data_IF_536354094549
#
_entry.id   IF_536354094549
#
_cell.length_a   1.000
_cell.length_b   1.000
_cell.length_c   1.000
_cell.angle_alpha   90.00
_cell.angle_beta   90.00
_cell.angle_gamma   90.00
#
_symmetry.space_group_name_H-M   'P 1'
#
loop_
_entity.id
_entity.type
_entity.pdbx_description
1 polymer ?
#
# COMPACT_ATOMS: atom_id res chain seq x y z
N UNK A 1 78.38 -6.00 40.10
CA UNK A 1 77.70 -4.81 40.12
C UNK A 1 78.40 -4.00 38.58
N UNK A 2 77.50 -3.92 37.36
CA UNK A 2 76.67 -2.85 37.80
C UNK A 2 75.54 -3.48 36.24
N UNK A 3 74.63 -2.88 36.60
CA UNK A 3 73.40 -3.86 36.34
C UNK A 3 72.89 -3.43 34.37
N UNK A 4 72.64 -4.26 33.50
CA UNK A 4 71.66 -4.24 32.35
C UNK A 4 70.47 -3.24 32.74
N UNK A 5 70.62 -2.62 31.70
CA UNK A 5 69.26 -1.79 31.47
C UNK A 5 68.09 -2.47 30.39
N UNK A 6 67.45 -3.41 30.80
CA UNK A 6 66.45 -3.54 30.08
C UNK A 6 65.41 -2.64 29.38
N UNK A 7 66.33 -2.92 27.85
CA UNK A 7 64.71 -2.12 27.18
C UNK A 7 63.39 -2.23 27.37
N UNK A 8 62.78 -1.35 27.94
CA UNK A 8 61.41 -1.95 27.90
C UNK A 8 60.80 -1.61 26.41
N UNK A 9 60.64 -3.03 26.19
CA UNK A 9 59.55 -3.59 24.63
C UNK A 9 58.41 -2.33 24.65
N UNK A 10 59.08 -1.04 23.82
CA UNK A 10 57.73 -0.01 23.40
C UNK A 10 56.62 -1.05 22.99
N UNK A 11 55.39 -1.29 23.72
CA UNK A 11 53.98 -1.84 22.75
C UNK A 11 54.30 -1.05 21.30
N UNK A 12 54.71 -1.48 20.12
CA UNK A 12 54.16 -1.10 18.86
C UNK A 12 52.90 -1.21 18.92
N UNK A 13 52.53 0.51 18.91
CA UNK A 13 50.75 0.35 18.56
C UNK A 13 51.02 0.28 16.59
N UNK A 14 50.50 -0.63 15.91
CA UNK A 14 50.95 -0.11 14.87
C UNK A 14 49.92 0.31 14.00
N UNK A 15 48.71 0.64 14.97
CA UNK A 15 47.22 1.57 13.91
C UNK A 15 47.69 2.86 14.45
N UNK A 16 48.05 3.08 15.51
CA UNK A 16 48.07 4.65 16.24
C UNK A 16 49.42 5.40 15.64
N UNK A 17 50.86 4.16 15.95
CA UNK A 17 51.69 4.75 15.63
C UNK A 17 52.47 3.56 14.75
N UNK A 18 52.14 3.86 13.60
CA UNK A 18 52.80 2.97 12.17
C UNK A 18 54.40 3.16 11.76
N UNK A 19 55.39 2.54 11.65
CA UNK A 19 56.53 2.68 11.02
C UNK A 19 55.53 2.91 9.36
N UNK A 20 56.56 4.03 9.52
CA UNK A 20 55.50 5.11 8.31
C UNK A 20 56.84 4.86 6.59
N UNK A 21 57.83 4.25 7.31
CA UNK A 21 58.89 3.99 6.47
C UNK A 21 58.63 2.74 5.45
N UNK A 22 57.84 1.53 6.44
CA UNK A 22 56.72 0.74 5.32
C UNK A 22 56.14 0.59 5.13
N UNK A 23 55.86 0.28 3.51
CA UNK A 23 54.95 0.59 2.64
C UNK A 23 53.94 -0.35 2.91
N UNK A 24 54.46 -1.76 3.26
CA UNK A 24 53.67 -2.57 3.57
C UNK A 24 52.77 -2.56 4.83
N UNK A 25 53.11 -1.90 5.73
CA UNK A 25 52.47 -1.74 7.45
C UNK A 25 51.57 -0.71 6.90
N UNK A 26 51.89 0.06 6.16
CA UNK A 26 50.98 0.89 5.46
C UNK A 26 49.77 0.80 4.83
N UNK A 27 50.07 -0.31 4.07
CA UNK A 27 48.77 -0.59 3.52
C UNK A 27 47.78 -1.51 4.40
N UNK A 28 48.63 -2.44 5.04
CA UNK A 28 47.40 -3.17 5.64
C UNK A 28 46.82 -2.64 6.74
N UNK A 29 47.48 -1.40 7.20
CA UNK A 29 46.63 -0.43 7.96
C UNK A 29 45.81 0.90 7.62
N UNK A 30 46.14 1.03 5.85
CA UNK A 30 44.90 1.76 5.25
C UNK A 30 43.71 0.77 4.82
N UNK A 31 43.70 -0.35 4.80
CA UNK A 31 42.51 -1.23 4.35
C UNK A 31 41.80 -1.32 5.87
N UNK A 32 42.69 -2.00 6.93
CA UNK A 32 42.13 -1.93 8.44
C UNK A 32 41.33 -0.90 8.43
N UNK A 33 41.66 0.52 8.11
CA UNK A 33 41.00 1.84 8.65
C UNK A 33 40.08 2.08 7.83
N UNK A 34 39.74 1.50 6.84
CA UNK A 34 38.48 1.87 5.63
C UNK A 34 37.89 0.62 6.23
N UNK A 35 38.00 -0.46 6.28
CA UNK A 35 36.94 -1.24 6.49
C UNK A 35 36.40 -1.49 8.25
N UNK A 36 37.16 -0.75 9.04
CA UNK A 36 36.80 -0.94 10.38
C UNK A 36 35.89 0.96 10.46
N UNK A 37 36.27 1.83 9.38
CA UNK A 37 35.41 3.43 9.26
C UNK A 37 33.83 3.10 9.24
N UNK A 38 34.00 1.77 8.23
CA UNK A 38 32.56 1.63 7.20
C UNK A 38 32.17 1.35 8.53
N UNK A 39 32.04 -0.64 9.00
CA UNK A 39 31.72 -1.30 9.80
C UNK A 39 31.35 -0.84 10.92
N UNK A 40 31.90 0.37 11.76
CA UNK A 40 32.13 0.60 13.01
C UNK A 40 32.29 2.24 12.64
N UNK A 41 31.77 3.34 12.61
CA UNK A 41 31.98 4.59 12.06
C UNK A 41 32.48 5.32 13.78
N UNK A 42 33.42 6.11 13.59
CA UNK A 42 34.01 6.17 14.31
C UNK A 42 35.22 5.27 15.14
N UNK A 43 35.46 4.02 15.07
CA UNK A 43 36.56 3.73 15.44
C UNK A 43 37.53 3.84 14.34
N UNK A 44 38.01 4.28 13.33
CA UNK A 44 39.13 4.50 12.99
C UNK A 44 39.87 5.78 13.45
N UNK A 45 38.85 6.76 14.18
CA UNK A 45 39.65 7.80 14.93
C UNK A 45 40.10 7.83 15.85
N UNK A 46 39.33 6.60 16.48
CA UNK A 46 39.84 6.59 18.14
C UNK A 46 41.02 5.19 18.05
N UNK A 47 41.15 4.75 17.47
CA UNK A 47 42.39 3.76 16.91
C UNK A 47 43.32 4.58 16.51
N UNK A 48 43.30 6.08 15.10
CA UNK A 48 44.35 6.26 14.87
C UNK A 48 44.85 7.80 14.77
N UNK A 49 43.37 8.55 14.93
CA UNK A 49 42.88 10.00 14.95
C UNK A 49 42.58 11.03 16.21
N UNK A 50 41.68 11.50 16.42
CA UNK A 50 40.72 12.41 17.12
C UNK A 50 40.24 11.63 17.95
N UNK A 51 40.04 11.39 19.40
CA UNK A 51 39.04 10.40 19.89
C UNK A 51 38.12 11.30 20.52
N UNK A 52 37.83 11.99 20.64
CA UNK A 52 36.57 13.42 20.56
C UNK A 52 35.66 13.24 19.33
N UNK A 53 36.28 13.12 18.42
CA UNK A 53 35.81 12.66 17.26
C UNK A 53 35.02 11.44 16.57
N UNK A 54 35.97 10.64 17.15
CA UNK A 54 36.01 9.10 17.48
C UNK A 54 34.61 8.36 18.48
N UNK A 55 34.83 9.08 19.24
CA UNK A 55 34.06 9.01 20.57
C UNK A 55 32.73 9.27 20.44
N UNK A 56 32.12 10.37 19.27
CA UNK A 56 31.17 11.03 18.78
C UNK A 56 30.25 9.87 17.61
N UNK A 57 31.23 9.30 16.74
CA UNK A 57 31.28 8.61 15.88
C UNK A 57 30.36 7.13 16.68
N UNK A 58 31.39 6.78 17.08
CA UNK A 58 30.84 5.22 17.82
C UNK A 58 29.45 5.48 18.83
N UNK A 59 29.71 6.81 19.82
CA UNK A 59 28.64 6.90 20.40
C UNK A 59 26.82 6.63 19.28
N UNK A 60 27.18 7.61 18.45
CA UNK A 60 25.87 7.71 17.67
C UNK A 60 25.69 6.34 17.02
N UNK A 61 27.12 5.70 16.27
CA UNK A 61 26.31 4.10 16.03
C UNK A 61 25.89 3.11 16.76
N UNK A 62 26.61 3.16 18.39
CA UNK A 62 25.91 2.48 19.35
C UNK A 62 24.71 2.71 20.03
N UNK A 63 24.14 3.99 19.39
CA UNK A 63 23.03 4.44 20.22
C UNK A 63 21.88 3.88 18.55
N UNK A 64 22.12 4.20 17.78
CA UNK A 64 21.56 3.66 16.47
C UNK A 64 21.58 2.16 16.46
N UNK A 65 22.74 0.98 16.96
CA UNK A 65 22.18 0.30 16.85
C UNK A 65 21.33 -0.49 18.12
N UNK A 66 21.55 0.21 19.18
CA UNK A 66 20.77 -0.10 20.40
C UNK A 66 19.26 0.23 20.02
N UNK A 67 18.80 1.02 19.11
CA UNK A 67 17.41 1.64 18.76
C UNK A 67 16.65 0.82 17.74
N UNK A 68 17.85 0.80 17.10
CA UNK A 68 17.15 -0.57 15.81
C UNK A 68 17.38 -2.11 16.79
N UNK A 69 17.92 -2.52 17.70
CA UNK A 69 17.46 -3.77 18.42
C UNK A 69 16.41 -3.75 19.38
N UNK A 70 16.53 -2.66 19.71
CA UNK A 70 15.22 -2.72 20.32
C UNK A 70 14.42 -2.69 19.63
N UNK A 71 14.31 -1.74 18.49
CA UNK A 71 12.62 -1.49 17.51
C UNK A 71 12.64 -2.77 17.13
N UNK A 72 13.67 -4.02 16.43
CA UNK A 72 13.43 -5.34 16.68
C UNK A 72 12.77 -6.18 17.50
N UNK A 73 13.19 -6.60 18.52
CA UNK A 73 12.46 -6.93 19.90
C UNK A 73 11.24 -6.21 20.05
N UNK A 74 10.62 -4.75 20.01
CA UNK A 74 9.30 -4.83 19.63
C UNK A 74 8.82 -5.50 18.79
N UNK A 75 9.31 -4.97 17.50
CA UNK A 75 8.79 -5.71 16.16
C UNK A 75 8.02 -6.99 16.87
N UNK A 76 9.11 -8.24 17.15
CA UNK A 76 8.83 -9.57 17.60
C UNK A 76 7.96 -9.94 18.35
N UNK A 77 7.79 -9.06 19.31
CA UNK A 77 6.99 -9.17 20.65
C UNK A 77 6.19 -8.35 20.80
N UNK A 78 5.85 -7.25 20.22
CA UNK A 78 5.02 -6.48 20.85
C UNK A 78 4.73 -5.82 19.39
N UNK A 79 4.17 -6.78 18.26
CA UNK A 79 4.28 -5.95 17.10
C UNK A 79 3.06 -4.68 16.87
N UNK A 80 2.08 -4.77 17.27
CA UNK A 80 1.03 -3.69 17.67
C UNK A 80 1.51 -2.45 18.12
N UNK A 81 2.22 -2.48 19.10
CA UNK A 81 2.87 -1.19 19.36
C UNK A 81 4.35 -1.05 18.68
N UNK A 82 4.76 -1.68 17.25
CA UNK A 82 5.58 -1.16 17.25
C UNK A 82 4.97 -0.57 15.92
N UNK A 83 4.01 -0.67 15.70
CA UNK A 83 2.90 -0.02 14.35
C UNK A 83 2.49 1.61 14.71
N UNK A 84 2.02 1.40 16.25
CA UNK A 84 1.27 2.34 17.02
C UNK A 84 2.52 3.51 17.01
N UNK A 85 3.98 3.31 17.03
CA UNK A 85 5.02 3.91 17.49
C UNK A 85 5.42 4.80 16.45
N UNK A 86 5.44 3.64 14.99
CA UNK A 86 6.00 4.00 13.57
C UNK A 86 4.34 5.51 13.35
N UNK A 87 4.00 4.83 12.90
CA UNK A 87 2.48 6.52 12.42
C UNK A 87 2.33 7.62 13.20
N UNK A 88 3.34 6.99 14.64
CA UNK A 88 3.13 9.06 14.51
C UNK A 88 4.40 9.53 13.73
N UNK A 89 3.97 10.63 13.26
CA UNK A 89 4.37 11.44 11.88
C UNK A 89 5.46 12.05 12.40
N UNK A 90 5.46 12.64 13.64
CA UNK A 90 6.55 13.52 14.29
C UNK A 90 8.12 12.46 14.63
N UNK A 91 7.65 11.25 15.16
CA UNK A 91 9.10 10.03 15.04
C UNK A 91 9.26 9.88 14.00
N UNK A 92 8.42 9.98 12.41
CA UNK A 92 9.26 9.53 11.21
C UNK A 92 9.67 10.80 10.79
N UNK A 93 9.50 12.25 11.15
CA UNK A 93 10.23 13.32 10.74
C UNK A 93 11.61 13.70 11.78
N UNK A 94 11.39 12.97 13.04
CA UNK A 94 12.51 12.79 13.88
C UNK A 94 13.55 11.74 13.37
N UNK A 95 13.41 10.65 13.15
CA UNK A 95 13.88 9.61 12.42
C UNK A 95 14.76 10.07 11.29
N UNK A 96 13.62 10.94 10.25
CA UNK A 96 14.78 11.27 8.57
C UNK A 96 15.65 12.59 9.31
N UNK A 97 15.05 13.52 10.64
CA UNK A 97 16.51 14.10 11.01
C UNK A 97 17.88 13.50 11.05
N UNK A 98 17.72 12.37 12.21
CA UNK A 98 18.43 11.49 12.63
C UNK A 98 19.17 10.89 11.68
N UNK A 99 18.65 10.42 10.55
CA UNK A 99 19.14 9.26 9.50
C UNK A 99 20.79 10.63 8.98
N UNK A 100 20.11 11.83 8.09
CA UNK A 100 20.40 12.80 7.76
C UNK A 100 21.70 13.62 8.11
N UNK A 101 21.68 13.78 9.70
CA UNK A 101 23.01 14.12 10.66
C UNK A 101 23.44 12.91 10.93
N UNK A 102 23.34 11.27 10.66
CA UNK A 102 24.21 10.18 10.51
C UNK A 102 24.55 10.08 9.24
N UNK A 103 24.30 10.37 8.40
CA UNK A 103 24.78 10.32 6.99
C UNK A 103 25.80 11.84 6.56
N UNK A 104 25.48 12.62 7.41
CA UNK A 104 26.63 13.82 7.62
C UNK A 104 28.01 13.31 8.09
N UNK A 105 27.57 12.75 9.36
CA UNK A 105 28.48 12.15 10.40
C UNK A 105 29.68 11.25 9.45
N UNK A 106 29.16 10.67 9.07
CA UNK A 106 29.25 8.65 8.54
C UNK A 106 30.36 10.21 6.94
N UNK A 107 29.91 10.52 6.45
CA UNK A 107 31.16 11.43 5.21
C UNK A 107 32.00 12.18 5.96
N UNK A 108 31.70 12.97 7.02
CA UNK A 108 32.49 13.49 7.88
C UNK A 108 33.52 12.57 8.45
N UNK A 109 33.33 11.32 8.81
CA UNK A 109 34.19 9.91 9.47
C UNK A 109 35.22 9.56 8.57
N UNK A 110 34.41 9.44 7.16
CA UNK A 110 35.08 8.93 5.91
C UNK A 110 35.75 9.74 5.55
N UNK A 111 35.90 11.40 5.32
CA UNK A 111 37.07 11.65 4.57
C UNK A 111 38.43 11.92 5.70
N UNK A 112 37.88 11.58 7.17
CA UNK A 112 38.91 12.03 7.95
C UNK A 112 39.36 10.42 8.01
N UNK A 113 38.87 9.71 7.89
CA UNK A 113 39.78 8.34 7.57
C UNK A 113 40.75 8.51 6.51
N UNK A 114 40.33 8.46 5.20
CA UNK A 114 41.03 9.04 4.02
C UNK A 114 42.50 9.33 4.46
N UNK A 115 42.16 11.20 5.15
CA UNK A 115 43.04 11.60 5.79
C UNK A 115 44.19 10.90 6.90
N UNK A 116 43.25 9.99 7.86
CA UNK A 116 44.30 9.17 8.46
C UNK A 116 44.91 7.78 7.62
N UNK A 117 44.87 7.57 6.93
CA UNK A 117 44.64 6.33 5.93
C UNK A 117 46.76 6.69 5.34
N UNK A 118 47.06 7.87 4.92
CA UNK A 118 47.96 8.43 4.31
C UNK A 118 48.30 7.72 3.19
N UNK A 119 47.33 7.36 2.17
CA UNK A 119 47.90 6.47 1.14
C UNK A 119 48.79 6.87 0.70
N UNK A 120 49.48 8.09 0.39
CA UNK A 120 50.77 8.43 -0.16
C UNK A 120 51.63 7.81 -0.03
N UNK A 121 51.40 7.16 0.96
CA UNK A 121 53.09 6.21 2.03
C UNK A 121 53.05 4.73 1.54
N UNK A 122 51.63 4.60 1.05
CA UNK A 122 51.10 2.77 0.55
C UNK A 122 52.07 2.51 -0.57
N UNK A 123 51.67 1.19 -0.95
CA UNK A 123 52.12 0.53 -2.26
C UNK A 123 51.49 1.53 -2.90
N UNK A 124 52.22 1.74 -4.20
CA UNK A 124 51.64 1.82 -5.28
C UNK A 124 50.41 1.93 -6.24
N UNK A 125 49.86 0.44 -6.43
CA UNK A 125 48.77 -0.15 -7.01
C UNK A 125 47.66 0.00 -5.87
N UNK A 126 48.15 -0.04 -4.61
CA UNK A 126 47.19 -0.25 -2.93
C UNK A 126 46.88 1.08 -2.80
N UNK A 127 47.16 2.54 -3.62
CA UNK A 127 47.06 3.82 -3.45
C UNK A 127 45.58 3.76 -4.01
N UNK A 128 45.58 3.46 -5.15
CA UNK A 128 44.04 3.33 -5.92
C UNK A 128 43.32 2.63 -5.34
N UNK A 129 43.72 1.19 -4.96
CA UNK A 129 42.38 0.36 -4.56
C UNK A 129 41.70 0.77 -3.10
N UNK A 130 42.41 1.58 -2.63
CA UNK A 130 42.11 2.04 -1.03
C UNK A 130 41.62 3.13 -1.12
N UNK A 131 42.03 3.95 -2.10
CA UNK A 131 40.92 5.54 -2.08
C UNK A 131 39.52 5.36 -2.95
N UNK A 132 39.61 4.09 -4.13
CA UNK A 132 38.19 3.57 -4.55
C UNK A 132 37.55 2.67 -3.61
N UNK A 133 38.15 1.99 -3.06
CA UNK A 133 37.41 1.42 -1.89
C UNK A 133 36.58 2.54 -0.72
N UNK A 134 37.34 3.52 -0.16
CA UNK A 134 36.95 4.30 0.53
C UNK A 134 35.67 5.17 0.21
N UNK A 135 36.19 5.47 -1.23
CA UNK A 135 34.87 6.21 -1.77
C UNK A 135 33.58 5.99 -1.84
N UNK A 136 33.88 4.13 -2.61
CA UNK A 136 32.77 3.64 -2.64
C UNK A 136 32.09 3.48 -1.79
N UNK A 137 32.40 2.66 -0.68
CA UNK A 137 32.33 3.07 0.61
C UNK A 137 31.53 4.41 0.92
N UNK A 138 31.88 5.19 1.02
CA UNK A 138 31.53 6.66 1.16
C UNK A 138 30.52 6.75 0.49
N UNK A 139 29.98 6.60 -0.49
CA UNK A 139 29.05 7.08 -1.60
C UNK A 139 28.21 5.70 -0.60
N UNK A 140 28.34 3.94 -0.86
CA UNK A 140 26.69 3.74 0.04
C UNK A 140 26.42 4.02 1.25
N UNK A 141 27.41 4.11 1.67
CA UNK A 141 27.18 4.66 3.50
C UNK A 141 26.23 5.85 3.48
N UNK A 142 26.97 6.95 2.74
CA UNK A 142 26.48 8.19 3.17
C UNK A 142 24.93 8.32 2.23
N UNK A 143 24.77 7.63 0.56
CA UNK A 143 23.84 7.71 -0.10
C UNK A 143 23.42 6.79 0.32
N UNK A 144 23.36 5.56 0.81
CA UNK A 144 22.34 4.81 1.24
C UNK A 144 21.88 5.08 2.57
N UNK A 145 22.35 5.89 3.18
CA UNK A 145 21.57 6.53 4.59
C UNK A 145 20.65 8.12 3.90
N UNK A 146 20.62 8.46 2.91
CA UNK A 146 19.96 9.85 2.37
C UNK A 146 19.09 8.90 1.70
N UNK A 147 19.31 8.37 1.08
CA UNK A 147 18.41 7.17 0.21
C UNK A 147 17.14 6.70 1.27
N UNK A 148 17.21 6.33 1.97
CA UNK A 148 16.06 5.56 3.08
C UNK A 148 15.46 6.95 3.61
N UNK A 149 16.43 8.00 4.22
CA UNK A 149 15.64 9.25 4.41
C UNK A 149 14.57 9.90 3.43
N UNK A 150 15.23 9.55 2.34
CA UNK A 150 14.11 9.99 0.92
C UNK A 150 12.75 9.29 1.18
N UNK A 151 13.34 7.83 0.81
CA UNK A 151 11.80 6.71 1.03
C UNK A 151 11.00 7.17 2.41
N UNK A 152 11.52 7.32 3.33
CA UNK A 152 10.94 7.94 4.82
C UNK A 152 9.88 8.96 4.60
N UNK A 153 10.78 10.31 4.14
CA UNK A 153 10.45 11.04 3.38
C UNK A 153 8.44 11.04 2.45
N UNK A 154 9.12 10.43 1.46
CA UNK A 154 7.83 9.85 0.56
C UNK A 154 6.76 9.35 1.07
N UNK A 155 7.51 8.51 1.95
CA UNK A 155 6.20 7.83 2.55
C UNK A 155 4.94 8.17 3.36
N UNK A 156 5.83 9.08 4.30
CA UNK A 156 4.92 10.18 5.23
C UNK A 156 4.47 10.50 4.15
N UNK A 157 4.49 11.51 3.25
CA UNK A 157 4.15 12.90 2.76
C UNK A 157 2.78 12.07 1.75
N UNK A 158 3.20 11.00 1.13
CA UNK A 158 2.12 9.92 0.53
C UNK A 158 0.78 9.68 1.00
N UNK A 159 1.22 9.34 2.39
CA UNK A 159 0.18 8.64 3.20
C UNK A 159 -0.66 9.93 3.91
N UNK A 160 0.05 10.67 4.26
CA UNK A 160 -0.92 12.11 4.68
C UNK A 160 -1.51 13.01 3.52
N UNK A 161 -1.16 12.39 1.98
CA UNK A 161 -1.97 12.86 0.96
C UNK A 161 -3.39 12.33 0.32
N UNK A 162 -3.16 10.86 0.57
CA UNK A 162 -4.33 9.71 0.61
C UNK A 162 -5.11 9.64 1.81
N UNK A 163 -4.44 9.37 2.83
CA UNK A 163 -5.61 9.08 4.36
C UNK A 163 -5.33 10.43 5.08
N UNK A 164 -7.03 10.58 5.53
CA UNK A 164 -7.10 11.55 6.29
C UNK A 164 -6.56 11.23 8.13
N UNK A 165 -6.25 12.44 8.39
CA UNK A 165 -6.19 11.73 10.29
C UNK A 165 -7.60 11.72 10.88
N UNK A 166 -8.13 10.86 11.56
CA UNK A 166 -9.46 10.89 11.95
C UNK A 166 -9.62 9.66 13.29
N UNK A 167 -10.23 9.58 13.85
CA UNK A 167 -10.98 8.37 14.87
C UNK A 167 -11.19 6.81 13.77
N UNK A 168 -10.43 5.57 14.37
CA UNK A 168 -10.58 4.90 13.71
C UNK A 168 -11.83 4.11 14.17
N UNK A 169 -13.66 3.70 13.32
CA UNK A 169 -14.57 3.18 13.56
C UNK A 169 -14.22 1.71 14.10
N UNK A 170 -14.56 1.41 15.06
CA UNK A 170 -14.52 0.04 15.69
C UNK A 170 -15.15 -1.13 14.89
N UNK A 171 -15.14 -2.51 14.74
CA UNK A 171 -15.40 -3.49 13.67
C UNK A 171 -17.27 -4.03 13.94
N UNK A 172 -17.93 -3.49 13.12
CA UNK A 172 -19.42 -3.45 13.41
C UNK A 172 -19.84 -5.03 12.86
N UNK A 173 -19.94 -5.45 14.01
CA UNK A 173 -20.61 -6.81 14.27
C UNK A 173 -18.98 -7.86 14.32
N UNK A 174 -18.09 -7.52 14.42
CA UNK A 174 -17.39 -8.12 14.35
C UNK A 174 -16.17 -7.77 13.11
N UNK A 175 -16.80 -7.20 11.66
CA UNK A 175 -16.18 -7.03 10.46
C UNK A 175 -15.52 -5.61 10.42
N UNK A 176 -15.01 -5.22 9.40
CA UNK A 176 -14.26 -4.20 8.86
C UNK A 176 -15.08 -4.20 7.40
N UNK A 177 -15.81 -2.90 7.15
CA UNK A 177 -16.43 -3.21 6.04
C UNK A 177 -16.46 -1.99 5.26
N UNK A 178 -15.98 -2.23 3.98
CA UNK A 178 -15.56 -1.20 3.00
C UNK A 178 -16.09 -1.34 1.88
N UNK A 179 -16.56 -0.32 1.85
CA UNK A 179 -17.45 0.03 -0.08
C UNK A 179 -16.45 0.01 -0.85
N UNK A 180 -15.87 -0.50 -1.89
CA UNK A 180 -14.90 -0.35 -3.03
C UNK A 180 -16.30 0.12 -4.11
N UNK A 181 -15.72 1.36 -5.15
CA UNK A 181 -15.82 1.57 -5.75
C UNK A 181 -15.26 2.10 -7.06
N UNK A 182 -15.93 1.75 -8.18
CA UNK A 182 -14.91 2.08 -9.46
C UNK A 182 -15.73 2.66 -10.58
N UNK A 183 -14.99 3.73 -10.97
CA UNK A 183 -15.84 4.52 -12.52
C UNK A 183 -14.61 5.10 -13.23
N UNK A 184 -14.92 5.42 -14.62
CA UNK A 184 -14.37 5.80 -15.68
C UNK A 184 -14.82 7.14 -15.51
N UNK A 185 -13.52 7.97 -14.74
CA UNK A 185 -13.88 9.16 -15.07
C UNK A 185 -13.22 10.46 -15.82
N UNK A 186 -12.67 9.77 -17.11
CA UNK A 186 -12.01 10.49 -18.16
C UNK A 186 -12.22 12.36 -18.22
N UNK A 187 -11.40 12.82 -19.12
CA UNK A 187 -11.00 14.03 -19.31
C UNK A 187 -12.73 14.43 -20.59
N UNK A 188 -13.53 15.21 -20.14
CA UNK A 188 -14.48 15.86 -20.74
C UNK A 188 -15.93 15.05 -20.50
N UNK A 189 -16.26 14.13 -19.25
CA UNK A 189 -17.33 13.54 -18.94
C UNK A 189 -18.64 14.65 -18.15
N UNK A 190 -19.47 14.97 -18.47
CA UNK A 190 -20.24 15.59 -17.72
C UNK A 190 -21.00 14.78 -16.38
N UNK A 191 -21.02 13.23 -16.17
CA UNK A 191 -20.88 12.67 -15.24
C UNK A 191 -20.49 11.40 -15.26
N UNK A 192 -20.02 11.43 -13.60
CA UNK A 192 -18.89 9.84 -13.33
C UNK A 192 -20.05 8.91 -12.67
N UNK A 193 -19.83 8.00 -13.07
CA UNK A 193 -21.33 6.47 -13.08
C UNK A 193 -20.17 5.70 -12.04
N UNK A 194 -20.70 5.04 -11.10
CA UNK A 194 -19.70 3.57 -10.53
C UNK A 194 -20.33 2.52 -11.48
N UNK A 195 -19.21 1.79 -12.16
CA UNK A 195 -19.30 0.81 -13.10
C UNK A 195 -19.39 -0.36 -11.92
N UNK A 196 -18.22 -0.08 -11.10
CA UNK A 196 -18.09 -1.26 -10.03
C UNK A 196 -18.37 -0.66 -8.60
N UNK A 197 -19.23 -2.05 -8.46
CA UNK A 197 -20.03 -1.36 -6.88
C UNK A 197 -19.49 -2.94 -6.19
N UNK A 198 -18.78 -2.98 -4.94
CA UNK A 198 -18.70 -3.91 -4.22
C UNK A 198 -18.37 -3.91 -2.61
N UNK A 199 -18.44 -4.36 -1.69
CA UNK A 199 -18.31 -4.30 -0.29
C UNK A 199 -17.25 -5.03 -0.02
N UNK A 200 -16.30 -4.60 0.63
CA UNK A 200 -15.30 -5.78 1.27
C UNK A 200 -15.77 -5.76 2.46
N UNK A 201 -16.01 -7.40 3.34
CA UNK A 201 -15.86 -7.48 5.13
C UNK A 201 -15.15 -7.94 4.84
N UNK A 202 -14.03 -7.85 6.40
CA UNK A 202 -12.63 -8.26 6.98
C UNK A 202 -13.52 -8.72 7.97
N UNK A 203 -13.09 -9.94 8.14
CA UNK A 203 -13.42 -10.23 9.76
C UNK A 203 -12.38 -9.97 10.54
N UNK A 204 -12.54 -9.16 11.42
CA UNK A 204 -11.36 -8.47 12.82
C UNK A 204 -10.91 -9.24 13.49
N UNK A 205 -11.16 -10.43 13.73
CA UNK A 205 -10.47 -11.76 14.51
C UNK A 205 -9.98 -12.68 13.39
N UNK A 206 -10.47 -13.37 12.71
CA UNK A 206 -9.75 -14.27 11.61
C UNK A 206 -8.48 -13.36 10.10
N UNK A 207 -9.12 -12.41 10.15
CA UNK A 207 -8.79 -11.85 8.60
C UNK A 207 -9.54 -12.76 7.34
N UNK A 208 -10.59 -13.27 8.19
CA UNK A 208 -11.80 -13.97 6.63
C UNK A 208 -12.09 -12.56 5.52
N UNK A 209 -11.93 -12.79 4.82
CA UNK A 209 -12.94 -11.76 3.71
C UNK A 209 -13.64 -12.41 2.94
N UNK A 210 -14.66 -11.45 2.84
CA UNK A 210 -16.15 -12.04 1.95
C UNK A 210 -15.99 -10.61 1.14
N UNK A 211 -16.07 -10.53 0.02
CA UNK A 211 -16.09 -10.02 -1.28
C UNK A 211 -17.52 -9.57 -1.97
N UNK A 212 -18.32 -8.96 -1.59
CA UNK A 212 -19.92 -8.59 -2.29
C UNK A 212 -19.93 -7.66 -3.37
N UNK A 213 -20.41 -8.45 -4.63
CA UNK A 213 -20.32 -7.86 -5.70
C UNK A 213 -22.21 -6.98 -5.70
N UNK A 214 -22.60 -5.89 -6.16
CA UNK A 214 -23.59 -5.35 -6.15
C UNK A 214 -24.12 -4.73 -7.54
N UNK A 215 -24.56 -5.39 -8.16
CA UNK A 215 -25.22 -4.90 -9.86
C UNK A 215 -25.32 -3.59 -9.91
N UNK A 216 -24.20 -2.95 -10.78
CA UNK A 216 -24.12 -1.11 -11.00
C UNK A 216 -25.85 -0.60 -11.53
N UNK A 217 -26.78 -1.41 -12.49
CA UNK A 217 -27.41 -0.97 -12.52
C UNK A 217 -28.77 -2.15 -11.82
N UNK A 218 -28.95 -1.95 -10.62
CA UNK A 218 -29.64 -2.23 -9.72
C UNK A 218 -30.56 -1.48 -9.42
N UNK A 219 -31.98 -1.85 -9.68
CA UNK A 219 -32.84 -0.77 -9.00
C UNK A 219 -33.61 -0.69 -7.74
N UNK A 220 -34.25 0.53 -7.91
CA UNK A 220 -34.97 0.35 -6.72
C UNK A 220 -34.40 0.34 -5.42
N UNK A 221 -32.94 0.45 -5.53
CA UNK A 221 -32.35 -0.19 -4.38
C UNK A 221 -33.15 0.95 -2.90
N UNK A 222 -32.63 0.00 -1.58
CA UNK A 222 -33.22 0.56 -0.24
C UNK A 222 -32.06 1.76 0.22
N UNK A 223 -32.18 2.44 1.08
CA UNK A 223 -31.33 3.11 1.91
C UNK A 223 -31.31 2.78 3.62
N UNK A 224 -30.10 2.79 3.97
CA UNK A 224 -30.16 2.96 5.92
C UNK A 224 -30.43 4.28 5.95
N UNK A 225 -30.98 4.36 7.18
CA UNK A 225 -31.91 5.60 7.78
C UNK A 225 -30.92 6.95 7.74
N UNK A 226 -30.87 7.87 6.87
CA UNK A 226 -30.85 8.95 6.60
C UNK A 226 -31.36 9.96 5.51
N UNK A 227 -30.68 10.51 5.27
CA UNK A 227 -31.55 11.63 4.16
C UNK A 227 -32.14 10.73 2.45
N UNK A 228 -30.87 10.09 2.39
CA UNK A 228 -31.79 9.68 1.05
C UNK A 228 -32.75 8.27 1.84
N UNK A 229 -32.67 7.64 2.40
CA UNK A 229 -34.18 6.84 2.95
C UNK A 229 -35.40 8.07 2.79
N UNK A 230 -34.78 9.14 3.80
CA UNK A 230 -36.11 10.30 3.77
C UNK A 230 -36.67 10.78 2.12
N UNK A 231 -35.76 10.94 1.75
CA UNK A 231 -35.93 11.11 0.56
C UNK A 231 -36.69 10.13 -0.73
N UNK A 232 -36.48 9.08 -0.28
CA UNK A 232 -37.22 7.67 -1.11
C UNK A 232 -37.47 6.41 -0.48
N UNK A 233 -38.72 6.69 0.31
CA UNK A 233 -38.84 6.00 1.20
C UNK A 233 -38.82 4.50 0.80
N UNK A 234 -39.35 4.24 -0.42
CA UNK A 234 -39.89 3.27 -0.99
C UNK A 234 -38.84 2.51 -2.33
N UNK A 235 -37.64 2.68 -2.18
CA UNK A 235 -36.77 2.96 -2.65
C UNK A 235 -36.30 3.81 -4.00
N UNK A 236 -35.19 3.91 -4.33
CA UNK A 236 -34.31 4.69 -5.34
C UNK A 236 -35.01 4.82 -6.77
N UNK A 237 -35.72 5.87 -6.76
CA UNK A 237 -36.58 6.17 -8.51
C UNK A 237 -35.65 7.32 -9.01
N UNK A 238 -35.80 7.08 -10.49
CA UNK A 238 -35.52 8.02 -11.31
C UNK A 238 -36.19 8.96 -11.72
N UNK A 239 -35.40 10.39 -12.10
CA UNK A 239 -35.55 11.03 -12.25
C UNK A 239 -35.60 11.74 -14.00
N UNK A 240 -36.91 11.77 -14.74
CA UNK A 240 -36.48 12.21 -16.13
C UNK A 240 -36.67 13.80 -16.12
N UNK A 241 -35.26 14.05 -16.69
CA UNK A 241 -35.26 16.03 -16.67
C UNK A 241 -34.30 15.78 -17.95
N UNK A 242 -34.67 16.98 -19.14
CA UNK A 242 -33.75 17.36 -20.37
C UNK A 242 -32.43 17.95 -20.07
N UNK A 243 -32.24 18.44 -19.34
CA UNK A 243 -30.75 19.23 -18.75
C UNK A 243 -29.77 18.72 -17.65
N UNK A 244 -30.70 17.54 -16.55
CA UNK A 244 -29.98 16.61 -15.31
C UNK A 244 -30.78 15.92 -15.23
N UNK A 245 -31.16 14.79 -15.73
CA UNK A 245 -31.92 13.63 -15.31
C UNK A 245 -30.56 12.38 -15.09
N UNK A 246 -31.74 11.32 -14.12
CA UNK A 246 -31.24 10.04 -13.90
C UNK A 246 -32.12 8.22 -13.86
N UNK A 247 -31.35 7.04 -13.81
CA UNK A 247 -31.92 6.45 -14.15
C UNK A 247 -32.19 5.94 -12.37
N UNK A 248 -32.82 5.41 -12.16
CA UNK A 248 -33.31 4.99 -10.37
C UNK A 248 -32.53 3.82 -10.46
N UNK A 249 -31.34 3.20 -10.88
CA UNK A 249 -30.34 2.86 -10.71
C UNK A 249 -29.13 3.36 -9.48
N UNK A 250 -28.63 2.32 -9.10
CA UNK A 250 -27.43 2.06 -8.17
C UNK A 250 -26.73 3.11 -8.51
N UNK A 251 -25.73 3.09 -9.88
CA UNK A 251 -24.22 3.62 -10.43
C UNK A 251 -25.00 5.05 -10.82
N UNK A 252 -26.28 5.47 -11.05
CA UNK A 252 -26.39 7.25 -11.09
C UNK A 252 -26.43 7.83 -9.87
N UNK A 253 -26.16 6.99 -8.25
CA UNK A 253 -26.55 8.18 -7.14
C UNK A 253 -25.41 9.19 -7.33
N UNK A 254 -24.43 9.11 -7.91
CA UNK A 254 -23.28 10.38 -8.36
C UNK A 254 -23.51 11.33 -9.22
N UNK A 255 -24.54 10.80 -10.59
CA UNK A 255 -24.84 11.62 -10.89
C UNK A 255 -26.03 12.68 -10.39
N UNK A 256 -27.43 11.93 -9.61
CA UNK A 256 -27.70 12.40 -9.19
C UNK A 256 -27.37 13.56 -8.14
N UNK A 257 -26.70 13.32 -7.18
CA UNK A 257 -26.09 14.29 -5.78
C UNK A 257 -24.90 15.09 -6.00
N UNK A 258 -23.98 14.26 -7.08
CA UNK A 258 -22.58 15.14 -7.40
C UNK A 258 -23.03 16.03 -8.67
N UNK A 259 -24.05 16.14 -8.97
CA UNK A 259 -24.06 17.11 -10.07
C UNK A 259 -25.82 17.61 -10.49
N UNK A 260 -26.97 16.98 -10.74
CA UNK A 260 -28.25 16.90 -10.78
C UNK A 260 -29.15 17.90 -9.23
N UNK A 261 -28.90 17.48 -8.35
CA UNK A 261 -29.45 18.11 -6.90
C UNK A 261 -28.12 18.47 -6.00
N UNK A 262 -28.71 19.24 -5.52
CA UNK A 262 -27.54 19.99 -4.13
C UNK A 262 -27.46 19.17 -3.01
N UNK A 263 -26.16 17.97 -3.71
CA UNK A 263 -25.81 16.80 -2.33
C UNK A 263 -25.23 17.55 -1.33
N UNK A 264 -24.47 18.47 -1.30
CA UNK A 264 -24.07 18.86 -0.02
C UNK A 264 -25.19 19.98 0.54
N UNK A 265 -26.49 20.13 0.73
CA UNK A 265 -27.30 20.00 1.97
C UNK A 265 -28.12 18.76 2.17
N UNK A 266 -28.02 17.93 1.54
CA UNK A 266 -28.19 16.60 2.11
C UNK A 266 -27.09 16.22 2.88
N UNK A 267 -25.63 16.02 2.77
CA UNK A 267 -24.34 15.35 3.06
C UNK A 267 -23.69 16.54 3.11
N UNK A 268 -24.06 17.23 4.39
CA UNK A 268 -23.05 18.74 4.48
C UNK A 268 -21.65 18.45 5.43
N UNK A 269 -21.46 17.07 5.66
CA UNK A 269 -20.35 16.53 6.22
C UNK A 269 -19.41 15.81 5.68
N UNK A 270 -20.42 15.47 4.21
CA UNK A 270 -19.15 14.29 2.88
C UNK A 270 -17.79 15.16 3.09
N UNK A 271 -17.31 16.54 2.59
CA UNK A 271 -16.46 16.94 2.37
C UNK A 271 -15.48 16.99 3.01
N UNK A 272 -16.04 16.82 4.33
CA UNK A 272 -15.04 17.42 5.26
C UNK A 272 -14.52 16.00 6.56
N UNK A 273 -15.44 15.02 5.85
CA UNK A 273 -14.90 13.31 5.88
C UNK A 273 -13.88 12.92 5.29
N UNK A 274 -13.65 13.65 3.74
CA UNK A 274 -12.61 13.42 2.75
C UNK A 274 -13.53 12.32 1.91
N UNK A 275 -14.93 12.73 1.79
CA UNK A 275 -16.14 12.01 0.75
C UNK A 275 -16.70 12.78 0.23
N UNK A 276 -17.32 12.27 -0.64
CA UNK A 276 -18.21 12.83 -1.42
C UNK A 276 -19.80 12.70 -1.49
N UNK A 277 -20.78 13.67 -1.96
CA UNK A 277 -22.38 13.56 -1.60
C UNK A 277 -22.84 12.52 -2.40
N UNK A 278 -22.08 12.11 -3.43
CA UNK A 278 -22.50 10.67 -4.43
C UNK A 278 -21.66 9.76 -4.02
N UNK A 279 -21.13 9.83 -3.54
CA UNK A 279 -20.09 8.61 -2.52
C UNK A 279 -21.11 8.32 -1.50
N UNK A 280 -20.78 9.13 -0.71
CA UNK A 280 -21.94 8.39 0.56
C UNK A 280 -23.59 8.51 0.24
N UNK A 281 -24.01 8.82 -0.30
CA UNK A 281 -25.29 8.10 -0.82
C UNK A 281 -25.19 6.99 -1.42
N UNK A 282 -24.07 6.30 -1.74
CA UNK A 282 -24.02 5.15 -2.74
C UNK A 282 -23.80 3.94 -1.45
N UNK A 283 -22.75 4.48 -0.06
CA UNK A 283 -22.56 3.88 0.97
C UNK A 283 -24.26 3.58 1.39
N UNK A 284 -25.18 4.47 1.77
CA UNK A 284 -26.25 4.31 2.64
C UNK A 284 -27.08 3.49 1.73
N UNK A 285 -27.14 3.59 -0.06
CA UNK A 285 -27.59 2.30 -0.63
C UNK A 285 -26.88 0.80 -0.41
N UNK A 286 -25.57 0.73 -0.28
CA UNK A 286 -24.94 -0.63 -0.45
C UNK A 286 -25.74 -0.76 1.20
N UNK A 287 -25.54 -0.09 2.29
CA UNK A 287 -26.30 -0.56 3.44
C UNK A 287 -27.31 -1.17 3.42
N UNK A 288 -28.18 -0.19 2.61
CA UNK A 288 -29.47 -0.39 2.32
C UNK A 288 -29.81 -2.00 1.65
N UNK A 289 -28.82 -2.25 0.81
CA UNK A 289 -28.90 -3.26 0.03
C UNK A 289 -28.91 -4.81 0.77
N UNK A 290 -27.56 -4.16 1.77
CA UNK A 290 -26.66 -5.55 2.05
C UNK A 290 -27.30 -6.17 4.13
N UNK A 291 -27.89 -5.01 4.22
CA UNK A 291 -28.40 -4.76 6.06
C UNK A 291 -27.41 -4.80 6.91
N UNK A 292 -26.25 -3.88 6.81
CA UNK A 292 -25.05 -3.76 7.05
C UNK A 292 -24.40 -2.68 7.25
N UNK A 293 -23.69 -2.04 8.51
CA UNK A 293 -23.14 -0.59 7.82
C UNK A 293 -21.71 -0.81 7.41
N UNK A 294 -21.22 0.15 6.73
CA UNK A 294 -20.26 0.05 5.96
C UNK A 294 -19.72 1.81 6.13
N UNK A 295 -18.64 1.60 7.20
CA UNK A 295 -18.33 3.02 7.64
C UNK A 295 -16.98 3.83 6.67
N UNK A 296 -16.62 2.61 5.83
CA UNK A 296 -15.43 3.18 5.15
C UNK A 296 -15.79 2.67 3.30
N UNK A 297 -15.31 3.88 2.72
CA UNK A 297 -14.89 3.61 1.61
C UNK A 297 -13.49 3.88 0.56
N UNK A 298 -13.38 3.41 -0.48
CA UNK A 298 -11.86 3.39 -1.63
C UNK A 298 -12.84 3.26 -2.61
N UNK A 299 -12.47 4.50 -3.70
CA UNK A 299 -12.75 4.64 -4.84
C UNK A 299 -11.76 4.86 -5.80
N UNK A 300 -11.76 4.04 -6.91
CA UNK A 300 -10.51 3.76 -7.59
C UNK A 300 -10.91 4.13 -8.93
N UNK A 301 -10.46 5.20 -9.51
CA UNK A 301 -10.36 5.89 -11.02
C UNK A 301 -9.86 4.63 -12.01
N UNK A 302 -11.00 4.33 -12.94
CA UNK A 302 -10.23 3.55 -14.09
C UNK A 302 -9.30 4.29 -15.09
N UNK A 303 -8.72 5.09 -15.14
CA UNK A 303 -7.97 5.87 -15.80
C UNK A 303 -6.13 5.28 -15.31
N UNK A 304 -6.61 5.57 -13.62
CA UNK A 304 -5.32 5.49 -12.96
C UNK A 304 -5.05 3.71 -12.55
N UNK A 305 -5.85 2.92 -13.06
CA UNK A 305 -6.00 2.09 -12.09
C UNK A 305 -4.91 1.07 -12.81
N UNK A 306 -4.43 1.25 -13.93
CA UNK A 306 -3.91 0.54 -15.11
C UNK A 306 -2.20 0.62 -13.91
N UNK A 307 -2.10 1.83 -13.57
CA UNK A 307 -0.87 2.39 -13.22
C UNK A 307 -0.56 1.62 -11.62
N UNK A 308 -1.60 1.14 -10.76
CA UNK A 308 -1.70 0.64 -9.68
C UNK A 308 -1.92 -0.61 -9.89
N UNK A 309 -2.04 -1.01 -10.98
CA UNK A 309 -1.49 -2.71 -10.98
C UNK A 309 -0.23 -3.00 -11.54
N UNK A 310 0.72 -2.36 -12.40
CA UNK A 310 1.81 -2.22 -12.62
C UNK A 310 2.75 -1.68 -11.27
N UNK A 311 2.14 -0.76 -10.82
CA UNK A 311 3.26 -0.47 -9.75
C UNK A 311 3.23 -1.85 -8.48
N UNK A 312 2.20 -2.71 -8.40
CA UNK A 312 1.99 -3.57 -7.34
C UNK A 312 2.62 -4.63 -7.88
N UNK A 313 3.36 -4.63 -9.10
CA UNK A 313 4.23 -5.50 -10.33
C UNK A 313 2.93 -6.75 -10.74
N UNK A 314 2.33 -6.04 -11.21
CA UNK A 314 1.41 -6.97 -12.40
C UNK A 314 0.77 -7.97 -11.37
N UNK A 315 -0.35 -8.74 -11.82
CA UNK A 315 -1.82 -9.75 -11.75
C UNK A 315 -1.21 -11.13 -12.67
N UNK A 316 -1.55 -12.09 -11.49
CA UNK A 316 -1.93 -13.28 -12.06
C UNK A 316 -3.37 -13.60 -12.16
N UNK A 317 -4.05 -13.67 -13.22
CA UNK A 317 -5.36 -14.44 -13.19
C UNK A 317 -5.19 -15.43 -14.42
N UNK A 318 -6.41 -16.72 -14.17
CA UNK A 318 -6.48 -17.78 -14.96
C UNK A 318 -8.41 -17.30 -15.90
N UNK A 319 -8.24 -16.73 -16.69
CA UNK A 319 -8.71 -16.64 -18.16
C UNK A 319 -9.37 -17.61 -18.35
N UNK A 320 -11.06 -17.45 -18.04
CA UNK A 320 -11.70 -19.12 -18.38
C UNK A 320 -12.03 -18.66 -19.91
N UNK A 321 -11.82 -18.14 -20.51
CA UNK A 321 -12.45 -17.73 -22.12
C UNK A 321 -11.47 -16.33 -22.61
N UNK A 322 -11.32 -16.80 -24.50
CA UNK A 322 -10.77 -15.48 -24.70
C UNK A 322 -11.36 -14.19 -25.26
N UNK A 323 -10.62 -12.85 -25.02
CA UNK A 323 -11.62 -11.78 -24.48
C UNK A 323 -10.71 -10.85 -25.12
N UNK A 324 -11.79 -10.48 -26.45
CA UNK A 324 -11.02 -9.06 -27.26
C UNK A 324 -10.75 -7.88 -26.39
N UNK A 325 -10.00 -7.10 -26.94
CA UNK A 325 -9.55 -5.77 -26.60
C UNK A 325 -9.90 -4.59 -27.56
N UNK A 326 -10.32 -3.86 -27.42
CA UNK A 326 -11.14 -2.45 -27.99
C UNK A 326 -12.16 -2.18 -27.81
N UNK A 327 -12.79 -0.78 -28.80
CA UNK A 327 -13.20 -0.05 -28.13
C UNK A 327 -14.77 -0.66 -28.74
N UNK A 328 -14.87 -2.17 -29.45
CA UNK A 328 -16.22 -2.76 -29.74
C UNK A 328 -16.44 -2.71 -31.27
N UNK A 329 -17.32 -3.19 -31.66
CA UNK A 329 -17.58 -3.05 -33.32
C UNK A 329 -18.30 -0.97 -33.84
N UNK A 330 -17.79 -0.99 -34.94
CA UNK A 330 -17.95 0.46 -35.75
C UNK A 330 -19.28 0.47 -36.10
N UNK A 331 -20.00 -1.27 -36.69
CA UNK A 331 -21.54 -1.27 -37.01
C UNK A 331 -21.80 -2.56 -36.49
N UNK A 332 -23.24 -2.48 -36.70
CA UNK A 332 -23.88 -4.08 -35.98
C UNK A 332 -23.30 -5.07 -36.88
N UNK A 333 -23.12 -5.80 -36.10
CA UNK A 333 -22.55 -7.26 -37.00
C UNK A 333 -21.42 -7.36 -37.26
N UNK A 334 -20.53 -6.38 -36.76
CA UNK A 334 -18.74 -6.02 -37.12
C UNK A 334 -18.22 -7.69 -36.30
N UNK A 335 -17.37 -8.10 -36.99
CA UNK A 335 -16.77 -9.72 -36.00
C UNK A 335 -15.74 -8.89 -34.97
N UNK A 336 -15.88 -9.68 -33.51
CA UNK A 336 -14.44 -9.26 -32.60
C UNK A 336 -13.00 -9.18 -33.79
N UNK A 337 -12.85 -10.43 -34.46
CA UNK A 337 -11.69 -10.89 -34.87
C UNK A 337 -11.38 -9.61 -36.12
N UNK A 338 -12.23 -8.53 -36.33
CA UNK A 338 -12.16 -7.56 -37.19
C UNK A 338 -11.65 -5.63 -36.54
N UNK A 339 -12.59 -5.98 -35.19
CA UNK A 339 -12.42 -4.76 -34.39
C UNK A 339 -11.33 -4.82 -33.60
N UNK A 340 -10.85 -5.96 -32.74
CA UNK A 340 -10.36 -6.16 -31.78
C UNK A 340 -8.95 -6.04 -32.14
N UNK A 341 -8.08 -4.97 -31.44
CA UNK A 341 -6.94 -4.40 -31.38
C UNK A 341 -5.87 -5.20 -30.58
N UNK A 342 -6.55 -5.94 -29.91
CA UNK A 342 -5.39 -7.76 -29.43
C UNK A 342 -6.66 -8.52 -28.90
N UNK A 343 -5.96 -9.73 -27.96
CA UNK A 343 -7.04 -10.66 -27.07
C UNK A 343 -5.94 -11.04 -26.12
N UNK A 344 -6.93 -10.94 -25.06
CA UNK A 344 -6.55 -11.61 -23.65
C UNK A 344 -6.60 -13.52 -24.13
N UNK A 345 -6.00 -14.30 -24.05
CA UNK A 345 -5.98 -15.66 -24.10
C UNK A 345 -6.08 -16.60 -22.81
N UNK A 346 -7.33 -17.08 -23.38
CA UNK A 346 -7.65 -18.29 -22.10
C UNK A 346 -6.59 -19.18 -21.51
N UNK A 347 -6.39 -19.24 -20.15
CA UNK A 347 -5.38 -19.90 -19.64
C UNK A 347 -4.83 -18.92 -18.19
N UNK A 348 -4.14 -19.44 -17.82
CA UNK A 348 -3.03 -18.45 -17.15
C UNK A 348 -2.59 -17.27 -17.36
N UNK A 349 -2.85 -16.15 -16.97
CA UNK A 349 -2.31 -14.81 -17.64
C UNK A 349 -1.49 -13.96 -16.55
N UNK A 350 -0.61 -13.49 -16.73
CA UNK A 350 0.16 -12.22 -16.24
C UNK A 350 0.00 -10.96 -16.70
N UNK A 351 -1.00 -10.42 -15.94
CA UNK A 351 -1.44 -8.99 -16.62
C UNK A 351 -0.88 -7.92 -16.15
N UNK A 352 -0.69 -7.26 -16.60
CA UNK A 352 0.09 -5.40 -16.83
C UNK A 352 -1.22 -4.77 -16.34
N UNK A 353 -1.06 -3.44 -16.16
CA UNK A 353 -2.50 -2.92 -15.81
C UNK A 353 -3.14 -2.52 -16.99
N UNK A 354 -2.77 -2.53 -18.14
CA UNK A 354 -3.22 -2.21 -19.72
C UNK A 354 -4.21 -3.32 -19.98
N UNK A 355 -3.42 -4.70 -19.81
CA UNK A 355 -4.13 -6.00 -19.76
C UNK A 355 -5.46 -5.95 -18.61
N UNK A 356 -5.00 -6.10 -17.66
CA UNK A 356 -6.05 -5.79 -16.73
C UNK A 356 -7.59 -5.09 -16.96
N UNK A 357 -6.90 -3.76 -17.20
CA UNK A 357 -8.07 -2.80 -17.47
C UNK A 357 -8.82 -3.37 -18.18
N UNK A 358 -8.00 -4.11 -19.63
CA UNK A 358 -8.77 -4.38 -20.37
C UNK A 358 -9.51 -5.80 -20.21
N UNK A 359 -8.89 -6.91 -19.14
CA UNK A 359 -9.66 -7.71 -18.50
C UNK A 359 -11.34 -7.23 -17.88
N UNK A 360 -10.76 -6.39 -17.25
CA UNK A 360 -12.10 -5.77 -16.30
C UNK A 360 -13.08 -5.20 -17.17
N UNK A 361 -12.92 -4.72 -18.42
CA UNK A 361 -13.92 -3.70 -19.43
C UNK A 361 -14.63 -4.80 -20.34
N UNK A 362 -13.68 -5.66 -20.65
CA UNK A 362 -14.80 -6.44 -21.68
C UNK A 362 -15.88 -6.97 -21.13
N UNK A 363 -16.97 -7.02 -22.45
CA UNK A 363 -18.16 -7.28 -22.25
C UNK A 363 -19.26 -7.70 -24.27
N UNK A 364 -18.28 -7.78 -24.64
CA UNK A 364 -18.65 -7.85 -26.14
C UNK A 364 -18.98 -9.33 -26.68
N UNK A 365 -18.21 -10.35 -26.07
CA UNK A 365 -18.56 -11.49 -26.40
C UNK A 365 -18.89 -12.66 -25.01
N UNK A 366 -19.51 -11.87 -23.90
CA UNK A 366 -20.02 -12.27 -22.63
C UNK A 366 -21.24 -11.39 -22.37
N UNK A 367 -21.14 -11.41 -20.92
CA UNK A 367 -22.22 -10.23 -20.54
C UNK A 367 -21.86 -9.17 -19.73
N UNK A 368 -22.61 -7.94 -19.45
CA UNK A 368 -22.18 -7.45 -17.81
C UNK A 368 -22.29 -8.35 -16.52
N UNK A 369 -22.92 -9.80 -16.51
CA UNK A 369 -22.80 -10.29 -15.17
C UNK A 369 -20.86 -10.71 -15.64
N UNK A 370 -20.59 -11.24 -16.71
CA UNK A 370 -19.23 -11.74 -16.46
C UNK A 370 -17.84 -10.57 -16.63
N UNK A 371 -18.77 -9.38 -17.03
CA UNK A 371 -17.79 -8.25 -16.68
C UNK A 371 -17.54 -7.95 -14.99
N UNK A 372 -18.95 -8.26 -14.56
CA UNK A 372 -18.60 -8.49 -12.43
C UNK A 372 -17.66 -9.27 -11.88
N UNK A 373 -17.94 -10.23 -12.71
CA UNK A 373 -17.11 -11.30 -12.07
C UNK A 373 -15.80 -11.24 -12.80
N UNK A 374 -15.37 -10.75 -13.66
CA UNK A 374 -14.23 -10.51 -13.96
C UNK A 374 -13.45 -9.28 -12.79
N UNK A 375 -14.24 -8.18 -12.79
CA UNK A 375 -13.70 -7.52 -11.69
C UNK A 375 -13.45 -7.32 -10.52
N UNK A 376 -13.84 -8.51 -9.69
CA UNK A 376 -14.01 -9.30 -8.65
C UNK A 376 -12.47 -10.70 -8.64
N UNK A 377 -12.74 -10.97 -10.17
CA UNK A 377 -11.65 -11.90 -10.31
C UNK A 377 -10.07 -11.16 -10.11
N UNK A 378 -9.82 -9.98 -10.62
CA UNK A 378 -9.21 -8.65 -10.59
C UNK A 378 -8.62 -8.14 -8.70
N UNK A 379 -9.75 -7.71 -8.53
CA UNK A 379 -10.00 -7.05 -6.82
C UNK A 379 -9.42 -8.49 -5.80
N UNK A 380 -9.61 -9.66 -6.12
CA UNK A 380 -9.10 -11.03 -5.34
C UNK A 380 -7.90 -10.83 -5.93
N UNK A 381 -7.33 -11.23 -6.95
CA UNK A 381 -5.63 -11.01 -7.50
C UNK A 381 -5.13 -10.03 -6.78
N UNK A 382 -5.59 -8.49 -6.68
CA UNK A 382 -5.08 -7.26 -5.88
C UNK A 382 -4.38 -7.82 -5.03
N UNK A 383 -5.60 -7.94 -4.13
CA UNK A 383 -5.67 -8.26 -2.41
C UNK A 383 -4.73 -9.52 -2.17
N UNK A 384 -4.73 -10.51 -2.70
CA UNK A 384 -3.48 -11.78 -2.89
C UNK A 384 -2.17 -11.07 -3.22
N UNK A 385 -1.77 -10.15 -4.30
CA UNK A 385 -0.64 -9.63 -4.27
C UNK A 385 -0.34 -8.64 -3.17
N UNK A 386 -1.29 -8.22 -2.61
CA UNK A 386 -0.90 -7.03 -1.54
C UNK A 386 0.13 -7.95 -0.17
N UNK A 387 1.47 -7.84 -0.59
CA UNK A 387 2.11 -8.33 0.43
C UNK A 387 2.64 -7.09 1.05
N UNK A 388 2.67 -6.95 2.18
CA UNK A 388 3.62 -6.42 3.26
C UNK A 388 4.53 -5.95 2.49
N UNK A 389 5.74 -6.92 2.17
CA UNK A 389 7.14 -6.68 1.67
C UNK A 389 6.92 -5.95 0.18
N UNK A 390 6.31 -6.51 -0.87
CA UNK A 390 5.81 -5.81 -1.84
C UNK A 390 5.53 -4.08 -1.51
N UNK A 391 4.64 -4.49 -1.19
CA UNK A 391 3.99 -2.70 -0.82
C UNK A 391 5.30 -1.88 -0.16
N UNK A 392 6.01 -2.19 0.62
CA UNK A 392 7.00 -1.16 1.02
C UNK A 392 8.18 -0.94 0.50
N UNK A 393 8.56 -2.33 -0.55
CA UNK A 393 9.43 -2.04 -1.88
C UNK A 393 9.26 -1.49 -2.97
N UNK A 394 7.58 -1.46 -3.11
CA UNK A 394 6.96 -0.70 -4.13
C UNK A 394 6.44 0.65 -3.70
N UNK A 395 6.58 1.29 -2.26
CA UNK A 395 5.74 2.45 -2.00
C UNK A 395 6.23 3.26 -3.16
N UNK A 396 7.56 3.23 -3.55
CA UNK A 396 7.39 4.69 -4.09
C UNK A 396 6.81 5.10 -5.30
N UNK A 397 6.88 3.42 -6.00
CA UNK A 397 6.21 3.10 -7.21
C UNK A 397 4.53 3.70 -7.03
N UNK A 398 3.81 3.35 -5.94
CA UNK A 398 2.32 3.27 -5.57
C UNK A 398 2.70 4.40 -5.35
N UNK A 399 3.22 5.32 -4.33
CA UNK A 399 3.17 6.59 -3.93
C UNK A 399 2.97 7.61 -5.24
N UNK A 400 3.96 7.38 -6.32
CA UNK A 400 4.16 8.42 -7.30
C UNK A 400 3.02 8.04 -8.23
N UNK A 401 2.55 7.20 -8.46
CA UNK A 401 0.72 6.48 -9.10
C UNK A 401 -0.01 6.80 -8.15
N UNK A 402 0.09 7.90 -7.13
CA UNK A 402 -0.91 7.58 -5.91
C UNK A 402 -1.28 9.22 -4.95
N UNK A 403 -1.46 10.15 -5.96
CA UNK A 403 -2.21 11.29 -5.37
C UNK A 403 -3.70 11.45 -5.13
N UNK A 404 -3.66 10.92 -7.05
CA UNK A 404 -4.49 11.26 -8.11
C UNK A 404 -5.30 9.87 -8.29
N UNK A 405 -5.30 8.89 -7.68
CA UNK A 405 -5.74 7.52 -8.09
C UNK A 405 -6.90 6.95 -7.16
N UNK A 406 -6.61 7.45 -5.38
CA UNK A 406 -7.50 6.24 -4.87
C UNK A 406 -8.03 7.65 -3.83
N UNK A 407 -9.18 8.08 -4.02
CA UNK A 407 -9.54 8.44 -2.81
C UNK A 407 -10.70 7.82 -1.62
N UNK A 408 -10.72 8.00 -0.29
CA UNK A 408 -10.69 7.42 0.72
C UNK A 408 -11.00 8.17 2.05
N UNK A 409 -11.86 7.75 2.59
CA UNK A 409 -12.51 8.53 4.16
C UNK A 409 -11.42 7.40 5.22
N UNK A 410 -10.46 6.39 4.52
CA UNK A 410 -10.15 5.21 5.98
C UNK A 410 -8.84 5.97 6.46
N UNK A 411 -8.87 5.67 7.73
CA UNK A 411 -7.83 6.62 8.48
C UNK A 411 -6.76 5.97 8.20
N UNK A 412 -5.46 6.78 8.57
CA UNK A 412 -4.45 6.37 8.29
C UNK A 412 -4.41 5.11 9.58
N UNK A 413 -4.07 5.62 10.62
CA UNK A 413 -4.44 4.42 12.05
C UNK A 413 -5.24 2.98 11.93
N UNK A 414 -5.83 3.08 10.86
CA UNK A 414 -6.43 1.41 9.97
C UNK A 414 -5.83 1.30 9.23
N UNK A 415 -4.73 1.42 9.01
CA UNK A 415 -4.09 0.82 7.77
C UNK A 415 -3.44 -0.07 8.13
N UNK A 416 -2.85 0.16 9.70
CA UNK A 416 -1.79 -1.07 10.13
C UNK A 416 -2.70 -2.30 10.56
N UNK A 417 -4.05 -1.97 10.73
CA UNK A 417 -4.95 -3.12 11.12
C UNK A 417 -5.50 -3.86 10.13
N UNK A 418 -5.54 -3.21 9.06
CA UNK A 418 -6.01 -3.60 7.99
C UNK A 418 -4.97 -4.58 6.61
N UNK A 419 -3.47 -4.43 7.32
CA UNK A 419 -2.41 -4.70 6.97
C UNK A 419 -2.19 -6.24 7.77
N UNK A 420 -2.01 -6.04 8.96
CA UNK A 420 -2.40 -7.42 9.75
C UNK A 420 -3.24 -8.21 9.50
N UNK A 421 -4.66 -7.42 9.32
CA UNK A 421 -5.73 -8.53 8.38
C UNK A 421 -5.39 -9.27 7.21
N UNK A 422 -5.20 -8.62 6.42
CA UNK A 422 -4.45 -8.74 5.05
C UNK A 422 -3.38 -9.76 5.13
N UNK A 423 -2.55 -9.81 5.84
CA UNK A 423 -1.25 -11.08 6.16
C UNK A 423 -2.01 -12.05 6.73
N UNK A 424 -3.36 -12.30 7.47
CA UNK A 424 -3.81 -13.59 8.01
C UNK A 424 -4.30 -14.30 7.05
N UNK A 425 -5.26 -13.08 6.03
CA UNK A 425 -6.28 -13.20 4.59
C UNK A 425 -5.15 -13.96 3.80
N UNK A 426 -3.69 -13.92 3.42
CA UNK A 426 -3.51 -14.53 2.49
C UNK A 426 -3.57 -16.16 2.73
N UNK A 427 -3.83 -16.83 3.98
CA UNK A 427 -3.77 -18.12 3.92
C UNK A 427 -5.15 -18.95 3.73
N UNK A 428 -6.36 -17.92 3.52
CA UNK A 428 -7.88 -18.30 3.11
C UNK A 428 -8.11 -17.96 2.37
N UNK A 429 -8.92 -18.92 2.11
CA UNK A 429 -10.08 -18.82 0.37
C UNK A 429 -10.82 -17.61 1.17
N UNK A 430 -10.94 -16.47 -0.22
CA UNK A 430 -11.88 -15.47 -0.20
C UNK A 430 -13.05 -15.98 -0.66
N UNK A 431 -14.02 -15.63 0.17
CA UNK A 431 -15.47 -15.66 -0.31
C UNK A 431 -15.98 -14.60 -1.35
N UNK A 432 -16.36 -15.25 -2.55
CA UNK A 432 -17.39 -14.17 -3.28
C UNK A 432 -18.53 -14.39 -3.25
N UNK A 433 -19.33 -13.57 -3.49
CA UNK A 433 -20.69 -13.07 -3.63
C UNK A 433 -21.02 -12.38 -4.80
N UNK A 434 -22.03 -13.02 -5.46
CA UNK A 434 -22.96 -12.13 -6.76
C UNK A 434 -24.38 -11.91 -6.73
N UNK A 435 -24.98 -10.36 -5.96
CA UNK A 435 -26.23 -10.45 -6.39
C UNK A 435 -26.71 -9.94 -7.78
N UNK A 436 -26.78 -11.47 -8.29
CA UNK A 436 -26.53 -11.62 -10.18
C UNK A 436 -26.99 -13.17 -10.17
N UNK A 437 -27.64 -13.29 -10.90
CA UNK A 437 -28.26 -14.69 -11.83
C UNK A 437 -27.38 -15.77 -11.17
N UNK A 438 -27.68 -16.58 -10.39
CA UNK A 438 -29.26 -17.39 -10.03
C UNK A 438 -29.07 -17.48 -8.80
N UNK A 439 -28.67 -16.34 -7.83
CA UNK A 439 -28.39 -15.72 -6.59
C UNK A 439 -29.53 -14.66 -6.39
N UNK A 440 -29.71 -13.94 -7.37
CA UNK A 440 -30.62 -12.69 -7.02
C UNK A 440 -31.07 -12.57 -8.13
N UNK A 441 -31.96 -11.95 -8.50
CA UNK A 441 -33.02 -11.12 -9.82
C UNK A 441 -32.19 -10.03 -9.49
N UNK A 442 -32.19 -9.37 -10.79
CA UNK A 442 -31.74 -8.00 -10.38
C UNK A 442 -32.06 -7.00 -11.10
N UNK A 443 -33.62 -7.54 -11.78
CA UNK A 443 -34.63 -6.81 -12.32
C UNK A 443 -35.33 -6.48 -11.07
N UNK A 444 -35.94 -7.61 -10.36
CA UNK A 444 -36.61 -7.60 -9.15
C UNK A 444 -36.07 -7.94 -7.75
N UNK A 445 -35.18 -7.44 -7.11
CA UNK A 445 -34.54 -8.13 -5.97
C UNK A 445 -35.36 -7.84 -4.74
N UNK A 446 -35.24 -9.25 -4.01
CA UNK A 446 -35.74 -9.34 -2.96
C UNK A 446 -34.42 -9.07 -1.86
N UNK A 447 -34.67 -7.97 -1.30
CA UNK A 447 -33.82 -7.17 -0.26
C UNK A 447 -33.80 -8.16 0.68
N UNK A 448 -35.05 -8.86 1.23
CA UNK A 448 -34.75 -9.22 2.79
C UNK A 448 -34.16 -10.05 2.45
N UNK A 449 -34.55 -11.25 1.27
CA UNK A 449 -33.56 -12.03 1.11
C UNK A 449 -32.16 -12.15 0.98
N UNK A 450 -32.08 -10.97 0.37
CA UNK A 450 -30.30 -10.39 -0.10
C UNK A 450 -29.75 -10.33 1.53
N UNK A 451 -30.36 -9.84 2.33
CA UNK A 451 -29.80 -9.44 3.97
C UNK A 451 -29.62 -10.36 5.36
N UNK A 452 -30.85 -11.47 4.72
CA UNK A 452 -30.56 -12.44 5.49
C UNK A 452 -29.87 -13.44 4.95
N UNK A 453 -29.55 -13.34 3.43
CA UNK A 453 -27.97 -13.93 3.13
C UNK A 453 -26.94 -13.91 3.46
N UNK A 454 -26.57 -12.32 3.55
CA UNK A 454 -25.71 -11.63 4.16
C UNK A 454 -25.34 -11.95 5.11
N UNK A 455 -26.26 -11.81 6.04
CA UNK A 455 -26.22 -12.24 7.75
C UNK A 455 -25.85 -13.44 7.84
N UNK A 456 -26.32 -14.73 7.16
CA UNK A 456 -26.49 -16.28 7.01
C UNK A 456 -24.39 -16.20 6.65
N UNK A 457 -24.38 -16.06 5.86
CA UNK A 457 -22.70 -15.87 5.01
C UNK A 457 -21.47 -14.99 6.40
N UNK A 458 -22.16 -14.01 6.55
CA UNK A 458 -21.24 -13.23 7.79
C UNK A 458 -20.82 -13.71 9.04
N UNK A 459 -22.42 -14.16 9.66
CA UNK A 459 -22.40 -14.91 10.96
C UNK A 459 -23.17 -16.36 11.00
N UNK A 460 -22.66 -17.32 10.43
CA UNK A 460 -22.89 -18.74 10.39
C UNK A 460 -22.89 -19.25 11.62
N UNK A 461 -23.90 -19.68 12.08
CA UNK A 461 -24.98 -20.17 13.09
C UNK A 461 -23.66 -21.35 13.51
N UNK A 462 -23.25 -21.47 14.43
CA UNK A 462 -22.28 -22.31 15.51
C UNK A 462 -22.37 -23.94 14.54
N UNK A 463 -21.82 -24.86 14.76
CA UNK A 463 -21.89 -26.75 14.02
C UNK A 463 -22.77 -27.04 15.30
N UNK A 464 -24.14 -27.53 15.16
CA UNK A 464 -24.89 -27.56 16.13
C UNK A 464 -23.52 -29.19 16.53
N UNK A 465 -23.39 -29.30 17.41
CA UNK A 465 -22.76 -30.21 18.48
C UNK A 465 -23.63 -31.40 17.90
N UNK A 466 -22.87 -32.20 17.33
CA UNK A 466 -23.39 -33.79 16.81
C UNK A 466 -23.27 -34.31 18.67
N UNK A 467 -24.03 -34.47 18.78
CA UNK A 467 -24.38 -34.86 20.10
C UNK A 467 -23.86 -36.36 20.49
N UNK A 468 -22.81 -36.85 20.81
CA UNK A 468 -22.29 -38.20 21.04
C UNK A 468 -23.29 -39.47 21.18
N UNK A 469 -23.71 -39.97 20.40
CA UNK A 469 -24.61 -41.04 20.71
C UNK A 469 -23.24 -42.15 21.17
N UNK A 470 -23.35 -42.28 22.36
CA UNK A 470 -22.76 -43.36 23.05
C UNK A 470 -23.44 -44.88 23.43
#
# INVERSE_FOLDING_TARGET
MTAARSGAARTTKPMRYPDVTSADVMTRRGWWLVLLGFFIPGSAQVLAGNRKLGRVGLAATLTLWFIALVGLIVFFFARDWFFIVLDQTWLLYLARIIMIAYAVLWLVLAVDTLRLVKFVRARNGARIGIAALATALMVVSSGGALYAANIVGVTGETLDSVFQDGPVAEPVDGYYNILLLGADSGEGRDSMRFDSISVVSVNAETGQVTITGIPRDMPGVPFAPGPMQDLYPNGYEGHVDSECGWEGKINQLNTELGLCRDGAALYPDAVANGSTPGIEATKDAAEGVLGMEIPYYAFIDMNHFAALIDALGDVDINVIERLPKGGGPAYEGQSADEWAIGWIEAGQQHMDGDTAQWYARSRYTTSDWDRMRRQRELQAAILAQFDPQTVLLRFQDIAQAGSDLVDTDIPKGLLSKLAGLAEKSQQLEMVSIELVPPLVDPDYPDYAAIQQMMQDTLHPAAPEDEGGEG
#
